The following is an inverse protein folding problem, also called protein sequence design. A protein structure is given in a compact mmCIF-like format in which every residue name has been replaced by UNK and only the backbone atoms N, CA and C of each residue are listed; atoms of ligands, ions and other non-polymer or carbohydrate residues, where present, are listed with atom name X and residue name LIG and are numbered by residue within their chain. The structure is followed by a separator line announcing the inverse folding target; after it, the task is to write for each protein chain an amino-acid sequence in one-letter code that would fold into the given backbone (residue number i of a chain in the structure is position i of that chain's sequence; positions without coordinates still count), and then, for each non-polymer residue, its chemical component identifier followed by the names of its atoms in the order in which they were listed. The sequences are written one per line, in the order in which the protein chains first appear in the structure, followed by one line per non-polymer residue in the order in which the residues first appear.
data_IF_227669612180
#
_entry.id   IF_227669612180
#
_cell.length_a   1.000
_cell.length_b   1.000
_cell.length_c   1.000
_cell.angle_alpha   90.00
_cell.angle_beta   90.00
_cell.angle_gamma   90.00
#
_symmetry.space_group_name_H-M   'P 1'
#
loop_
_entity.id
_entity.type
_entity.pdbx_description
1 polymer ?
#
# COMPACT_ATOMS: atom_id res chain seq x y z
N UNK A 1 21.29 8.61 14.30
CA UNK A 1 19.69 8.22 14.77
C UNK A 1 18.81 8.69 13.84
N UNK A 2 19.03 9.69 12.83
CA UNK A 2 18.51 9.64 11.20
C UNK A 2 18.46 8.74 10.46
N UNK A 3 20.06 8.07 10.48
CA UNK A 3 19.39 6.77 9.62
C UNK A 3 18.97 5.48 9.82
N UNK A 4 18.41 5.31 11.51
CA UNK A 4 17.52 4.59 12.11
C UNK A 4 15.93 4.70 11.86
N UNK A 5 15.84 6.01 11.82
CA UNK A 5 14.48 6.80 11.85
C UNK A 5 14.19 6.43 10.32
N UNK A 6 14.98 6.52 8.90
CA UNK A 6 14.68 6.30 7.32
C UNK A 6 14.64 4.65 7.60
N UNK A 7 15.74 3.95 8.16
CA UNK A 7 15.39 2.77 8.40
C UNK A 7 13.72 2.36 8.31
N UNK A 8 13.25 2.59 9.85
CA UNK A 8 12.00 2.36 9.80
C UNK A 8 10.87 2.93 8.59
N UNK A 9 10.78 4.22 8.26
CA UNK A 9 10.15 4.50 7.11
C UNK A 9 10.30 3.59 6.02
N UNK A 10 11.57 2.93 5.77
CA UNK A 10 11.48 2.11 4.09
C UNK A 10 10.70 0.52 4.93
N UNK A 11 10.83 0.63 6.44
CA UNK A 11 10.09 -0.64 6.31
C UNK A 11 8.23 -0.72 6.30
N UNK A 12 8.51 0.49 7.14
CA UNK A 12 7.03 1.14 6.67
C UNK A 12 6.31 1.31 5.54
N UNK A 13 7.17 1.14 4.61
CA UNK A 13 6.94 1.17 2.70
C UNK A 13 7.03 -0.33 2.31
N UNK A 14 7.72 -1.06 2.87
CA UNK A 14 7.68 -2.38 2.84
C UNK A 14 6.54 -3.04 3.06
N UNK A 15 6.14 -2.87 4.26
CA UNK A 15 4.48 -3.06 4.81
C UNK A 15 3.59 -2.55 3.96
N UNK A 16 4.06 -1.26 3.61
CA UNK A 16 2.60 -0.94 2.17
C UNK A 16 2.63 -1.57 0.75
N UNK A 17 3.71 -2.06 0.62
CA UNK A 17 3.56 -2.57 -0.95
C UNK A 17 3.34 -4.00 -0.53
N UNK A 18 3.48 -4.97 0.29
CA UNK A 18 2.95 -6.27 1.08
C UNK A 18 1.66 -6.23 0.34
N UNK A 19 0.49 -5.70 0.32
CA UNK A 19 -0.65 -5.99 0.49
C UNK A 19 -1.23 -5.84 -1.08
N UNK A 20 -0.37 -5.14 -2.16
CA UNK A 20 -1.02 -4.44 -3.23
C UNK A 20 -1.19 -5.09 -4.10
N UNK A 21 0.03 -6.01 -4.11
CA UNK A 21 -0.51 -7.10 -5.20
C UNK A 21 -1.48 -8.76 -4.89
N UNK A 22 -1.16 -8.86 -3.39
CA UNK A 22 -2.30 -9.91 -2.91
C UNK A 22 -3.30 -10.31 -3.84
N UNK A 23 -4.23 -9.46 -3.83
CA UNK A 23 -5.90 -9.52 -3.93
C UNK A 23 -5.41 -9.96 -5.55
N UNK A 24 -4.65 -9.18 -6.77
CA UNK A 24 -4.44 -9.82 -8.06
C UNK A 24 -3.80 -11.40 -8.24
N UNK A 25 -2.80 -11.97 -7.42
CA UNK A 25 -2.44 -12.65 -7.35
C UNK A 25 -3.30 -14.10 -6.75
N UNK A 26 -4.67 -13.95 -6.06
CA UNK A 26 -5.42 -14.68 -4.96
C UNK A 26 -6.81 -14.80 -5.68
N UNK A 27 -6.81 -14.10 -6.78
CA UNK A 27 -8.15 -13.56 -7.65
C UNK A 27 -8.35 -14.63 -8.59
N UNK A 28 -7.48 -15.55 -8.99
CA UNK A 28 -8.24 -16.62 -10.18
C UNK A 28 -8.83 -17.58 -9.13
N UNK A 29 -8.38 -17.82 -8.11
CA UNK A 29 -9.25 -18.94 -7.03
C UNK A 29 -10.06 -18.34 -6.12
N UNK A 30 -10.43 -17.05 -5.60
CA UNK A 30 -10.76 -16.32 -4.75
C UNK A 30 -12.38 -15.87 -5.42
N UNK A 31 -12.81 -15.73 -7.16
CA UNK A 31 -13.72 -15.28 -7.60
C UNK A 31 -14.40 -17.01 -7.93
N UNK A 32 -13.59 -17.94 -7.58
CA UNK A 32 -14.17 -18.83 -8.11
C UNK A 32 -14.86 -19.57 -6.64
N UNK A 33 -14.03 -19.31 -5.56
CA UNK A 33 -14.55 -19.78 -4.19
C UNK A 33 -15.44 -18.71 -3.48
N UNK A 34 -15.95 -17.82 -3.97
CA UNK A 34 -17.15 -16.85 -3.62
C UNK A 34 -18.70 -17.34 -4.37
N UNK A 35 -17.92 -17.81 -6.09
CA UNK A 35 -19.25 -17.79 -6.92
C UNK A 35 -19.50 -16.62 -7.42
N UNK A 36 -18.21 -15.52 -7.77
CA UNK A 36 -18.66 -14.32 -8.27
C UNK A 36 -17.68 -14.36 -9.48
N UNK A 37 -18.74 -13.68 -10.31
CA UNK A 37 -17.82 -12.79 -11.46
C UNK A 37 -16.46 -12.25 -12.09
N UNK A 38 -15.35 -12.46 -12.70
CA UNK A 38 -14.03 -12.28 -12.40
C UNK A 38 -13.74 -10.87 -11.92
N UNK A 39 -14.68 -10.02 -12.90
CA UNK A 39 -15.07 -8.64 -12.89
C UNK A 39 -15.30 -7.90 -11.35
N UNK A 40 -15.70 -9.09 -10.18
CA UNK A 40 -15.81 -7.78 -8.57
C UNK A 40 -14.36 -8.32 -8.59
N UNK A 41 -13.04 -7.95 -8.63
CA UNK A 41 -11.91 -7.80 -8.57
C UNK A 41 -12.27 -6.11 -8.15
N UNK A 42 -12.59 -5.50 -9.31
CA UNK A 42 -12.43 -4.53 -9.61
C UNK A 42 -13.23 -3.31 -8.27
N UNK A 43 -14.51 -3.88 -7.97
CA UNK A 43 -15.35 -3.34 -6.82
C UNK A 43 -14.36 -3.31 -5.53
N UNK A 44 -13.73 -4.50 -5.42
CA UNK A 44 -13.10 -4.23 -4.17
C UNK A 44 -11.77 -3.70 -4.00
N UNK A 45 -11.40 -3.19 -5.32
CA UNK A 45 -9.98 -2.11 -5.34
C UNK A 45 -10.87 -1.07 -5.83
N UNK A 46 -11.58 -0.83 -5.69
CA UNK A 46 -12.76 0.69 -6.05
C UNK A 46 -12.89 0.80 -4.56
N UNK A 47 -13.23 0.43 -3.93
CA UNK A 47 -13.37 0.33 -2.15
C UNK A 47 -11.92 0.79 -1.72
N UNK A 48 -11.00 0.21 -1.75
CA UNK A 48 -9.67 0.56 -1.49
C UNK A 48 -9.34 1.77 -1.60
N UNK A 49 -9.38 2.21 -2.59
CA UNK A 49 -9.10 3.29 -3.83
C UNK A 49 -9.74 4.91 -3.19
N UNK A 50 -11.29 4.50 -3.10
CA UNK A 50 -11.97 5.07 -2.41
C UNK A 50 -11.96 5.58 -0.83
N UNK A 51 -11.41 4.51 -0.30
CA UNK A 51 -10.81 4.78 1.27
C UNK A 51 -9.14 5.68 1.60
N UNK A 52 -8.20 5.13 0.40
CA UNK A 52 -6.92 5.51 0.03
C UNK A 52 -7.10 7.21 -0.49
N UNK A 53 -7.93 7.30 -1.04
CA UNK A 53 -8.53 8.91 -1.79
C UNK A 53 -8.68 9.40 0.00
N UNK A 54 -10.01 9.25 0.59
CA UNK A 54 -10.47 9.96 1.58
C UNK A 54 -9.29 9.99 2.50
N UNK A 55 -8.93 9.39 3.07
CA UNK A 55 -7.45 8.93 3.71
C UNK A 55 -6.55 9.88 3.77
N UNK A 56 -5.45 9.71 2.47
CA UNK A 56 -4.89 10.72 1.91
C UNK A 56 -4.70 12.07 2.15
N UNK A 57 -6.03 12.21 1.64
CA UNK A 57 -6.94 14.32 1.69
C UNK A 57 -6.86 14.26 3.20
N UNK A 58 -7.17 13.50 4.62
CA UNK A 58 -7.01 13.78 5.58
C UNK A 58 -5.97 13.60 6.10
N UNK A 59 -4.65 13.18 5.29
CA UNK A 59 -3.71 12.67 6.14
C UNK A 59 -2.93 14.26 7.07
N UNK A 60 -2.83 15.32 6.26
CA UNK A 60 -2.55 16.17 6.56
C UNK A 60 -3.12 16.81 8.35
N UNK A 61 -4.41 16.73 8.18
CA UNK A 61 -4.73 16.91 9.36
C UNK A 61 -4.48 16.02 10.16
N UNK A 62 -4.54 14.54 10.15
CA UNK A 62 -4.29 13.45 10.93
C UNK A 62 -2.48 13.65 11.95
N UNK A 63 -1.63 14.00 10.83
CA UNK A 63 -1.01 14.11 11.11
C UNK A 63 -0.40 15.41 12.22
N UNK A 64 -0.82 16.67 11.72
CA UNK A 64 -1.18 17.75 12.54
C UNK A 64 -1.37 17.17 14.02
N UNK A 65 -2.20 16.88 13.92
CA UNK A 65 -3.41 16.52 15.18
C UNK A 65 -2.25 15.07 15.88
N UNK A 66 -1.60 14.32 15.44
CA UNK A 66 -1.39 12.98 15.82
C UNK A 66 0.15 13.05 16.07
N UNK A 67 0.70 13.66 15.04
CA UNK A 67 1.86 13.58 14.26
C UNK A 67 2.38 12.27 13.35
N UNK A 68 3.23 12.14 12.49
CA UNK A 68 3.37 11.38 11.89
C UNK A 68 3.62 9.68 12.44
N UNK A 69 4.10 9.74 13.07
CA UNK A 69 4.56 8.46 13.76
C UNK A 69 3.18 7.72 14.03
N UNK A 70 2.45 8.23 14.92
CA UNK A 70 1.51 7.72 15.26
C UNK A 70 0.43 7.26 14.17
N UNK A 71 0.24 8.08 12.84
CA UNK A 71 -0.83 7.96 11.68
C UNK A 71 -0.13 6.92 11.35
N UNK A 72 1.68 6.45 11.16
CA UNK A 72 2.23 5.27 10.73
C UNK A 72 1.68 3.69 11.38
N UNK A 73 1.36 4.25 12.31
CA UNK A 73 1.59 3.11 13.65
C UNK A 73 0.10 2.45 13.50
N UNK A 74 -0.56 3.31 13.83
CA UNK A 74 -1.93 2.74 13.54
C UNK A 74 -2.37 2.76 11.79
N UNK A 75 -2.02 2.98 10.87
CA UNK A 75 -2.35 3.21 9.27
C UNK A 75 -1.51 1.47 9.36
N UNK A 76 -0.39 0.73 9.75
CA UNK A 76 -0.43 -0.59 9.15
C UNK A 76 -0.96 -1.41 10.43
N UNK A 77 -1.15 -0.52 11.27
CA UNK A 77 -1.90 -1.49 12.37
C UNK A 77 -3.28 -1.95 11.86
N UNK A 78 -4.30 -0.83 11.10
CA UNK A 78 -5.53 -1.01 10.48
C UNK A 78 -5.44 -1.68 9.11
N UNK A 79 -3.96 -2.08 8.19
CA UNK A 79 -3.64 -2.23 6.95
C UNK A 79 -3.35 -4.22 7.42
N UNK A 80 -2.94 -4.28 8.70
CA UNK A 80 -2.71 -5.69 8.79
C UNK A 80 -4.08 -6.47 9.58
N UNK A 81 -4.60 -5.28 10.33
CA UNK A 81 -6.11 -6.04 10.85
C UNK A 81 -7.13 -6.24 9.65
N UNK A 82 -7.12 -5.42 8.67
CA UNK A 82 -7.82 -5.40 7.20
C UNK A 82 -7.62 -7.00 6.72
N UNK A 83 -6.39 -7.11 6.44
CA UNK A 83 -5.83 -8.53 5.62
C UNK A 83 -5.84 -9.58 6.78
N UNK A 84 -5.73 -9.42 7.63
CA UNK A 84 -6.48 -10.61 8.65
C UNK A 84 -7.71 -11.03 8.31
N UNK A 85 -8.77 -10.02 8.35
CA UNK A 85 -10.01 -10.33 8.16
C UNK A 85 -10.30 -10.29 6.23
N UNK A 86 -9.63 -10.35 5.65
CA UNK A 86 -9.57 -11.10 4.11
C UNK A 86 -9.52 -12.74 4.29
N UNK A 87 -8.22 -12.69 5.37
CA UNK A 87 -8.06 -14.80 5.54
C UNK A 87 -9.19 -14.91 6.50
N UNK A 88 -10.36 -14.25 6.82
CA UNK A 88 -11.68 -15.26 7.25
C UNK A 88 -12.27 -14.78 6.33
N UNK A 89 -12.42 -14.45 5.50
CA UNK A 89 -13.16 -14.01 4.51
C UNK A 89 -14.40 -15.25 4.00
N UNK A 90 -15.32 -15.59 4.59
CA UNK A 90 -16.12 -16.66 3.62
C UNK A 90 -17.10 -16.24 2.52
N UNK A 91 -17.78 -14.91 2.68
CA UNK A 91 -18.47 -14.55 1.44
C UNK A 91 -17.93 -13.15 0.99
N UNK A 92 -18.22 -12.84 -0.03
CA UNK A 92 -17.35 -11.45 -1.05
C UNK A 92 -17.98 -10.50 -0.71
N UNK A 93 -18.87 -10.21 0.26
CA UNK A 93 -19.50 -8.89 1.11
C UNK A 93 -18.19 -8.38 2.36
N UNK A 94 -17.77 -9.81 2.90
CA UNK A 94 -16.65 -9.25 4.20
C UNK A 94 -15.67 -9.03 3.29
N UNK A 95 -14.93 -9.50 2.07
CA UNK A 95 -14.29 -8.77 1.14
C UNK A 95 -14.14 -7.30 1.17
N UNK A 96 -15.48 -6.45 0.85
CA UNK A 96 -15.73 -5.47 0.59
C UNK A 96 -15.69 -4.66 1.96
N UNK A 97 -16.36 -5.38 2.90
CA UNK A 97 -16.25 -4.93 4.16
C UNK A 97 -14.88 -4.29 4.46
N UNK A 98 -13.52 -5.38 4.29
CA UNK A 98 -12.78 -5.19 5.10
C UNK A 98 -11.79 -4.45 4.16
N UNK A 99 -12.29 -4.44 3.01
CA UNK A 99 -11.62 -3.40 1.50
C UNK A 99 -11.36 -1.85 2.60
N UNK A 100 -12.83 -1.08 3.31
CA UNK A 100 -12.57 -0.36 3.81
C UNK A 100 -11.28 0.04 4.80
N UNK A 101 -11.65 -0.46 5.81
CA UNK A 101 -10.47 -0.20 6.67
C UNK A 101 -8.88 -0.80 5.75
N UNK A 102 -8.73 -1.32 4.83
CA UNK A 102 -7.66 -1.42 4.06
C UNK A 102 -6.90 -0.20 3.65
N UNK A 103 -8.13 0.33 3.06
CA UNK A 103 -8.13 1.47 1.91
C UNK A 103 -7.26 2.92 3.13
N UNK A 104 -8.30 3.00 3.87
CA UNK A 104 -8.07 4.12 4.79
C UNK A 104 -6.54 3.98 5.32
N UNK A 105 -5.99 2.82 5.84
CA UNK A 105 -4.94 2.43 6.34
C UNK A 105 -3.61 3.01 5.31
N UNK A 106 -3.85 2.65 3.94
CA UNK A 106 -2.77 2.28 3.20
C UNK A 106 -3.12 3.84 2.68
N UNK A 107 -3.65 4.95 2.42
CA UNK A 107 -3.57 5.78 1.77
C UNK A 107 -3.14 6.92 2.82
N UNK A 108 -3.25 6.91 4.52
CA UNK A 108 -3.23 7.49 5.61
C UNK A 108 -1.55 7.70 5.57
N UNK A 109 -0.99 6.42 5.62
CA UNK A 109 0.77 5.97 5.66
C UNK A 109 1.20 7.12 4.74
N UNK A 110 0.98 5.99 3.53
CA UNK A 110 1.54 6.69 1.72
C UNK A 110 1.81 8.38 1.91
N UNK A 111 0.38 9.18 1.68
CA UNK A 111 0.88 10.74 2.31
C UNK A 111 1.41 10.90 3.29
N UNK A 112 1.83 10.73 4.63
CA UNK A 112 2.18 10.87 5.74
C UNK A 112 3.49 10.43 5.66
N UNK A 113 3.97 9.51 5.19
CA UNK A 113 5.69 9.43 4.88
C UNK A 113 6.35 10.16 3.91
N UNK A 114 5.59 9.78 2.63
CA UNK A 114 5.67 10.74 1.33
C UNK A 114 6.20 12.03 1.59
N UNK A 115 5.03 12.65 2.05
CA UNK A 115 5.32 14.28 2.84
C UNK A 115 6.74 14.66 3.99
N UNK A 116 6.15 13.57 4.90
CA UNK A 116 7.91 13.59 6.06
C UNK A 116 9.22 13.55 5.15
N UNK A 117 9.05 12.57 4.16
CA UNK A 117 10.77 12.35 3.62
C UNK A 117 10.59 13.37 2.89
N UNK A 118 9.86 14.27 2.12
CA UNK A 118 9.50 15.62 1.16
C UNK A 118 10.38 16.61 1.95
N UNK A 119 9.65 16.58 3.71
CA UNK A 119 10.70 17.63 3.98
C UNK A 119 11.69 17.87 4.66
N UNK A 120 12.17 16.35 4.79
CA UNK A 120 13.00 16.10 5.62
C UNK A 120 14.51 15.60 5.30
N UNK A 121 13.97 14.67 4.08
CA UNK A 121 15.31 14.13 3.31
C UNK A 121 15.53 14.76 1.68
N UNK A 122 16.54 14.79 1.42
CA UNK A 122 16.85 15.06 -0.22
C UNK A 122 15.99 13.83 -1.12
N UNK A 123 15.95 14.40 -2.31
CA UNK A 123 14.72 13.43 -3.41
C UNK A 123 15.65 11.88 -3.72
N UNK A 124 17.07 11.79 -3.58
CA UNK A 124 17.55 10.16 -3.39
C UNK A 124 16.75 9.36 -2.66
N UNK A 125 16.03 9.65 -1.29
CA UNK A 125 15.36 8.65 -0.40
C UNK A 125 14.34 9.04 -0.52
N UNK A 126 13.65 9.97 -1.46
CA UNK A 126 12.17 9.25 -2.04
C UNK A 126 12.10 8.16 -2.68
N UNK A 127 13.43 8.25 -3.70
CA UNK A 127 13.36 7.14 -4.66
C UNK A 127 13.77 5.72 -4.32
N UNK A 128 14.50 5.96 -2.78
CA UNK A 128 14.59 4.26 -2.11
C UNK A 128 13.13 4.50 -1.63
N UNK A 129 12.56 4.85 -0.99
CA UNK A 129 11.11 4.48 -0.67
C UNK A 129 10.41 3.65 -1.33
N UNK A 130 9.82 4.34 -2.47
CA UNK A 130 9.33 3.46 -3.73
C UNK A 130 9.82 1.80 -4.05
N UNK A 131 11.29 2.25 -3.82
CA UNK A 131 12.32 0.97 -4.48
C UNK A 131 11.69 -0.26 -3.11
N UNK A 132 11.85 0.43 -2.00
CA UNK A 132 11.04 -0.77 -0.70
C UNK A 132 9.61 -0.42 -0.64
N UNK A 133 8.53 0.07 -1.39
CA UNK A 133 7.55 -0.47 -1.56
C UNK A 133 7.60 -1.59 -2.97
N UNK A 134 8.63 -1.71 -3.71
CA UNK A 134 8.26 -2.36 -4.76
C UNK A 134 8.93 -3.98 -3.80
N UNK A 135 9.91 -3.38 -3.11
CA UNK A 135 10.00 -5.21 -2.39
C UNK A 135 9.01 -5.78 -2.12
N UNK A 136 8.07 -4.81 -1.29
CA UNK A 136 6.74 -5.27 -0.73
C UNK A 136 5.98 -6.30 -1.89
N UNK A 137 5.55 -5.32 -3.08
CA UNK A 137 5.13 -5.43 -4.09
C UNK A 137 5.27 -7.04 -5.11
N UNK A 138 7.13 -7.70 -4.58
CA UNK A 138 7.54 -8.41 -5.21
C UNK A 138 7.59 -9.43 -4.41
N UNK A 139 7.30 -9.28 -2.87
CA UNK A 139 7.85 -10.57 -1.95
C UNK A 139 6.26 -11.36 -1.60
N UNK A 140 5.30 -10.25 -2.25
CA UNK A 140 3.82 -11.32 -1.89
C UNK A 140 2.93 -11.86 -2.65
N UNK A 141 3.43 -11.95 -4.16
CA UNK A 141 2.97 -13.27 -4.76
C UNK A 141 3.73 -14.15 -4.34
N UNK A 142 4.65 -14.28 -4.10
CA UNK A 142 5.81 -15.32 -4.14
C UNK A 142 4.94 -15.70 -2.77
N UNK A 143 4.87 -15.12 -1.38
CA UNK A 143 4.30 -15.71 -0.23
C UNK A 143 2.28 -16.24 -0.76
N UNK A 144 1.99 -15.70 -1.82
CA UNK A 144 0.66 -16.23 -2.49
C UNK A 144 0.53 -17.26 -3.20
N UNK A 145 1.47 -17.36 -3.99
CA UNK A 145 2.44 -18.70 -4.95
C UNK A 145 2.44 -19.97 -3.81
N UNK A 146 3.65 -19.35 -2.54
CA UNK A 146 3.38 -20.83 -1.89
C UNK A 146 1.94 -21.34 -0.90
N UNK A 147 1.28 -20.17 -0.33
CA UNK A 147 0.01 -20.90 -0.03
C UNK A 147 -0.97 -21.16 -1.01
N UNK A 148 -1.08 -21.02 -2.38
CA UNK A 148 -2.02 -21.69 -2.96
C UNK A 148 -1.59 -22.98 -3.46
N UNK A 149 -0.08 -23.47 -3.69
CA UNK A 149 0.83 -24.67 -3.82
C UNK A 149 0.41 -25.41 -2.38
N UNK A 150 0.51 -24.85 -1.19
CA UNK A 150 0.53 -25.92 0.19
C UNK A 150 -0.81 -26.30 0.55
N UNK A 151 -1.86 -25.03 0.55
CA UNK A 151 -3.22 -24.41 1.09
C UNK A 151 -4.21 -24.26 0.27
N UNK A 152 -4.31 -23.39 1.39
CA UNK A 152 -5.17 -22.36 0.82
C UNK A 152 -4.98 -20.81 0.45
N UNK A 153 -5.97 -19.81 -0.30
CA UNK A 153 -5.20 -18.76 -0.07
C UNK A 153 -5.83 -17.69 0.59
N UNK A 154 -6.60 -18.13 1.52
CA UNK A 154 -6.32 -17.17 2.62
C UNK A 154 -4.84 -17.39 3.86
N UNK A 155 -4.59 -18.13 3.99
CA UNK A 155 -3.49 -18.39 4.51
C UNK A 155 -2.05 -17.39 3.70
N UNK A 156 -2.13 -16.91 2.66
CA UNK A 156 -0.93 -15.60 2.01
C UNK A 156 -1.45 -14.73 2.47
N UNK A 157 -2.93 -14.27 2.51
CA UNK A 157 -3.30 -13.26 3.62
C UNK A 157 -3.32 -13.23 4.74
N UNK A 158 -3.25 -14.45 5.77
CA UNK A 158 -2.82 -14.78 6.67
C UNK A 158 -1.40 -14.89 6.92
N UNK A 159 -0.68 -14.75 6.47
CA UNK A 159 0.77 -15.08 6.43
C UNK A 159 1.28 -13.20 6.43
N UNK A 160 0.68 -12.84 5.35
CA UNK A 160 1.15 -11.00 5.32
C UNK A 160 0.64 -10.43 6.52
N UNK A 161 -0.33 -10.94 7.06
CA UNK A 161 -0.60 -9.79 7.80
C UNK A 161 0.13 -10.35 8.97
N UNK A 162 0.59 -11.48 9.24
CA UNK A 162 1.77 -11.66 10.52
C UNK A 162 2.23 -10.79 10.37
N UNK A 163 3.23 -10.83 9.47
CA UNK A 163 4.50 -10.19 8.73
C UNK A 163 4.00 -8.53 9.05
N UNK A 164 3.19 -8.53 9.14
CA UNK A 164 2.62 -6.82 9.06
C UNK A 164 2.57 -6.60 10.52
N UNK A 165 1.74 -7.05 11.52
CA UNK A 165 2.01 -7.20 12.60
C UNK A 165 3.20 -7.05 13.37
N UNK A 166 4.12 -7.95 12.84
CA UNK A 166 5.01 -7.27 13.65
C UNK A 166 5.88 -5.94 13.60
N UNK A 167 5.90 -5.60 11.68
CA UNK A 167 6.41 -4.37 11.54
C UNK A 167 5.14 -3.72 12.54
N UNK A 168 4.18 -3.38 12.86
CA UNK A 168 3.65 -2.45 13.89
C UNK A 168 3.78 -3.05 14.50
N UNK A 169 4.53 -3.80 15.50
CA UNK A 169 5.34 -3.63 16.76
C UNK A 169 6.20 -3.12 16.18
N UNK A 170 7.39 -3.50 15.71
CA UNK A 170 8.80 -2.76 15.40
C UNK A 170 8.21 -1.24 15.88
N UNK A 171 7.54 -0.57 14.73
CA UNK A 171 6.94 0.65 14.46
C UNK A 171 6.61 1.18 15.85
N UNK A 172 6.21 0.19 16.46
CA UNK A 172 5.00 0.85 17.93
C UNK A 172 6.46 0.77 19.04
N UNK A 173 7.23 0.06 19.07
CA UNK A 173 8.35 -0.15 20.04
C UNK A 173 9.07 0.88 19.87
N UNK A 174 9.70 1.37 18.73
CA UNK A 174 9.96 2.63 18.24
C UNK A 174 9.84 3.83 17.91
N UNK A 175 8.54 4.18 18.72
CA UNK A 175 7.86 5.58 18.93
C UNK A 175 8.96 6.64 19.36
N UNK A 176 9.58 6.01 20.34
CA UNK A 176 10.22 7.28 21.25
C UNK A 176 11.14 8.06 20.32
N UNK A 177 11.60 7.30 19.20
CA UNK A 177 12.71 7.61 18.08
C UNK A 177 12.65 8.43 16.94
N UNK A 178 11.25 8.58 16.73
CA UNK A 178 10.31 10.08 16.11
C UNK A 178 10.45 11.21 16.88
N UNK A 179 10.35 11.38 18.09
CA UNK A 179 10.66 12.26 19.08
C UNK A 179 11.54 13.13 18.99
N UNK A 180 12.25 13.37 17.71
CA UNK A 180 13.87 14.11 17.76
C UNK A 180 13.82 15.42 16.87
N UNK A 181 13.58 16.37 17.72
CA UNK A 181 13.52 17.77 17.32
C UNK A 181 12.50 18.33 17.41
N UNK A 182 12.25 19.30 18.44
CA UNK A 182 11.53 20.72 18.22
C UNK A 182 11.88 21.59 16.97
N UNK A 183 13.24 21.30 16.72
CA UNK A 183 13.67 22.26 15.05
C UNK A 183 12.82 21.70 14.22
N UNK A 184 12.49 20.74 13.90
CA UNK A 184 11.64 20.05 13.14
C UNK A 184 10.28 20.24 12.34
N UNK A 185 9.79 20.49 13.88
CA UNK A 185 8.26 21.41 14.04
C UNK A 185 8.39 23.08 13.20
N UNK A 186 9.53 23.67 13.51
CA UNK A 186 9.51 24.87 13.49
C UNK A 186 9.46 25.24 12.26
N UNK A 187 10.24 23.95 11.28
CA UNK A 187 10.53 23.65 9.50
C UNK A 187 9.36 23.15 8.98
N UNK A 188 8.43 22.79 9.64
CA UNK A 188 7.10 22.41 9.20
C UNK A 188 6.12 22.85 9.18
N UNK A 189 5.88 24.02 10.69
CA UNK A 189 5.04 25.02 10.05
C UNK A 189 5.44 26.21 9.20
N UNK A 190 6.85 26.50 9.05
CA UNK A 190 7.36 27.34 8.11
C UNK A 190 7.05 26.83 6.60
N UNK A 191 7.03 25.48 5.97
CA UNK A 191 6.81 24.67 5.16
C UNK A 191 5.23 24.99 4.77
N UNK A 192 4.31 24.65 5.89
CA UNK A 192 3.06 25.17 5.61
C UNK A 192 2.18 26.14 5.29
N UNK A 193 2.89 27.25 6.14
CA UNK A 193 2.15 28.74 5.48
C UNK A 193 2.86 28.90 3.90
N UNK A 194 3.66 28.22 2.97
CA UNK A 194 4.04 28.29 1.79
C UNK A 194 2.92 27.27 1.02
N UNK A 195 2.26 26.58 1.95
CA UNK A 195 1.28 25.71 1.02
C UNK A 195 0.13 26.05 0.28
N UNK A 196 0.89 25.42 -1.31
CA UNK A 196 -0.15 26.28 -2.35
C UNK A 196 -1.32 24.81 -2.59
N UNK A 197 -2.81 25.39 -2.05
CA UNK A 197 -3.36 24.43 -1.80
C UNK A 197 -3.77 23.64 -3.03
N UNK A 198 -4.73 22.89 -3.49
CA UNK A 198 -4.97 21.50 -4.73
C UNK A 198 -5.24 22.71 -5.91
N UNK A 199 -6.20 23.50 -5.72
CA UNK A 199 -6.19 24.48 -7.15
C UNK A 199 -5.56 25.86 -7.30
N UNK A 200 -4.65 25.65 -6.57
CA UNK A 200 -2.94 26.61 -7.21
C UNK A 200 -2.74 25.89 -7.47
N UNK A 201 -1.66 24.62 -6.92
CA UNK A 201 -0.70 23.68 -7.55
C UNK A 201 -1.55 23.39 -8.87
N UNK A 202 -2.61 23.09 -9.35
CA UNK A 202 -3.31 22.74 -10.85
C UNK A 202 -3.16 24.14 -11.66
N UNK A 203 -3.01 25.03 -11.11
CA UNK A 203 -2.61 26.63 -12.06
C UNK A 203 -1.41 26.97 -12.51
N UNK A 204 -0.40 25.72 -12.00
CA UNK A 204 0.86 26.04 -11.96
C UNK A 204 1.12 25.06 -13.32
N UNK A 205 1.97 25.83 -14.31
CA UNK A 205 2.36 25.77 -15.47
C UNK A 205 2.82 24.24 -15.38
N UNK A 206 2.41 22.59 -16.44
CA UNK A 206 3.26 21.60 -16.48
C UNK A 206 2.33 20.35 -15.47
N UNK A 207 2.10 21.00 -14.07
CA UNK A 207 1.69 20.43 -13.23
C UNK A 207 0.55 19.13 -13.57
N UNK A 208 -0.69 19.91 -14.15
CA UNK A 208 -1.74 19.03 -14.91
C UNK A 208 -1.33 17.45 -16.14
N UNK A 209 -0.15 18.15 -16.86
CA UNK A 209 0.01 17.38 -17.76
C UNK A 209 1.09 16.31 -16.99
N UNK A 210 1.77 16.74 -16.02
CA UNK A 210 2.58 15.56 -14.84
C UNK A 210 1.54 14.80 -14.18
N UNK A 211 0.18 14.83 -13.90
CA UNK A 211 -0.72 14.31 -13.26
C UNK A 211 -0.92 13.57 -14.07
N UNK A 212 -1.56 13.60 -15.36
CA UNK A 212 -1.85 13.21 -16.30
C UNK A 212 -1.03 11.98 -16.75
N UNK A 213 0.14 12.32 -17.09
CA UNK A 213 0.94 11.42 -16.92
C UNK A 213 1.38 10.50 -15.97
N UNK A 214 1.30 10.88 -14.70
CA UNK A 214 1.69 9.90 -13.79
C UNK A 214 -0.03 9.06 -13.26
N UNK A 215 -0.93 9.82 -13.93
CA UNK A 215 -2.34 8.52 -13.69
C UNK A 215 -2.49 7.99 -14.70
N UNK A 216 -1.74 8.25 -16.43
CA UNK A 216 -1.50 6.87 -16.87
C UNK A 216 -0.68 6.11 -16.45
N UNK A 217 0.34 5.86 -15.84
CA UNK A 217 1.30 5.25 -14.89
C UNK A 217 0.38 4.27 -14.34
N UNK A 218 0.06 4.83 -13.26
CA UNK A 218 -0.56 4.10 -12.15
C UNK A 218 -1.91 3.36 -12.78
N UNK A 219 -2.38 3.91 -14.10
CA UNK A 219 -3.72 2.98 -14.33
C UNK A 219 -2.82 1.82 -15.02
N UNK A 220 -1.59 1.67 -15.48
CA UNK A 220 -1.37 0.60 -16.31
C UNK A 220 -0.95 -0.72 -15.29
N UNK A 221 0.03 -0.08 -13.96
CA UNK A 221 0.58 -0.42 -13.57
C UNK A 221 -0.46 -1.22 -12.59
N UNK A 222 -1.36 -0.76 -11.79
CA UNK A 222 -3.19 -1.48 -10.89
C UNK A 222 -3.63 -2.24 -11.90
N UNK A 223 -3.70 -1.99 -13.02
CA UNK A 223 -4.09 -3.37 -14.13
C UNK A 223 -3.64 -4.43 -14.67
N UNK A 224 -2.44 -4.11 -14.67
CA UNK A 224 -1.55 -5.67 -14.52
C UNK A 224 -1.61 -6.11 -13.14
N UNK A 225 -1.19 -5.59 -12.38
CA UNK A 225 -0.75 -6.04 -10.64
C UNK A 225 -2.64 -6.69 -10.15
N UNK A 226 -3.70 -6.10 -10.83
CA UNK A 226 -4.68 -6.42 -10.42
C UNK A 226 -5.29 -8.18 -11.65
N UNK A 227 -4.98 -7.86 -12.44
CA UNK A 227 -5.89 -8.89 -14.09
C UNK A 227 -4.28 -10.00 -14.54
N UNK A 228 -3.01 -9.39 -13.89
CA UNK A 228 -1.73 -10.30 -15.18
C UNK A 228 -2.18 -11.57 -14.32
N UNK A 229 -2.62 -11.97 -13.24
CA UNK A 229 -2.68 -13.57 -12.97
C UNK A 229 -4.03 -14.37 -13.72
N UNK A 230 -5.26 -12.80 -13.41
CA UNK A 230 -6.08 -13.93 -14.07
C UNK A 230 -6.28 -14.27 -15.43
N UNK A 231 -5.71 -12.81 -16.18
CA UNK A 231 -4.98 -13.15 -17.58
C UNK A 231 -4.38 -14.43 -17.83
N UNK A 232 -3.03 -14.82 -16.96
CA UNK A 232 -2.25 -15.80 -16.91
C UNK A 232 -3.25 -17.18 -17.06
N UNK A 233 -3.99 -16.81 -16.06
CA UNK A 233 -4.89 -18.59 -15.36
C UNK A 233 -6.04 -18.27 -16.60
N UNK A 234 -6.62 -17.55 -17.38
CA UNK A 234 -7.83 -17.59 -18.05
C UNK A 234 -7.19 -17.84 -19.63
N UNK A 235 -6.54 -16.62 -20.03
CA UNK A 235 -6.27 -16.81 -21.45
C UNK A 235 -4.97 -17.85 -21.78
N UNK A 236 -4.48 -18.52 -21.51
CA UNK A 236 -3.23 -19.05 -20.96
C UNK A 236 -2.79 -20.38 -20.58
N UNK A 237 -3.92 -20.46 -19.80
CA UNK A 237 -4.18 -22.14 -18.89
C UNK A 237 -3.05 -22.59 -17.91
N UNK A 238 -2.87 -21.14 -17.30
CA UNK A 238 -1.48 -21.38 -16.07
C UNK A 238 -1.91 -21.38 -14.73
N UNK A 239 -1.36 -22.60 -14.27
CA UNK A 239 -2.10 -22.54 -12.76
C UNK A 239 -1.69 -21.83 -11.85
N UNK A 240 -2.69 -21.52 -10.98
CA UNK A 240 -3.49 -19.98 -10.13
C UNK A 240 -2.24 -20.01 -9.58
N UNK A 241 -0.80 -20.54 -8.92
CA UNK A 241 0.13 -20.77 -7.77
C UNK A 241 1.48 -20.24 -8.76
N UNK A 242 1.56 -20.45 -10.12
CA UNK A 242 2.63 -20.28 -10.91
C UNK A 242 2.04 -18.67 -12.04
N UNK A 243 1.02 -18.49 -11.93
CA UNK A 243 0.27 -16.80 -12.37
C UNK A 243 0.71 -16.15 -11.27
N UNK A 244 0.32 -16.42 -9.73
CA UNK A 244 0.97 -15.60 -8.54
C UNK A 244 2.37 -15.21 -8.81
N UNK A 245 3.08 -16.28 -8.87
CA UNK A 245 4.52 -16.13 -8.79
C UNK A 245 4.98 -15.05 -10.12
N UNK A 246 4.55 -15.18 -11.50
CA UNK A 246 5.03 -14.57 -12.77
C UNK A 246 4.46 -13.47 -12.52
N UNK A 247 3.29 -13.04 -11.57
CA UNK A 247 3.19 -11.27 -11.05
C UNK A 247 4.65 -10.27 -10.54
N UNK A 248 5.45 -11.74 -9.99
CA UNK A 248 6.63 -10.49 -9.00
C UNK A 248 7.32 -10.14 -10.09
N UNK A 249 7.27 -11.54 -11.16
CA UNK A 249 8.49 -10.63 -12.16
C UNK A 249 7.88 -9.09 -12.75
N UNK A 250 6.62 -8.83 -13.36
CA UNK A 250 6.15 -7.47 -13.46
C UNK A 250 6.82 -6.69 -12.44
N UNK A 251 6.29 -7.09 -11.10
CA UNK A 251 6.79 -6.16 -10.14
C UNK A 251 7.87 -6.11 -10.12
N UNK A 252 9.24 -6.82 -10.48
CA UNK A 252 10.59 -6.66 -10.59
C UNK A 252 10.99 -5.85 -11.61
N UNK A 253 10.19 -5.57 -12.91
CA UNK A 253 10.38 -4.78 -13.75
C UNK A 253 9.86 -3.43 -13.46
N UNK A 254 9.24 -2.84 -12.93
CA UNK A 254 8.34 -1.56 -12.54
C UNK A 254 9.21 -1.34 -10.77
N UNK A 255 10.06 -2.16 -10.34
CA UNK A 255 10.89 -1.81 -8.94
C UNK A 255 12.47 -1.07 -9.25
#
# INVERSE_FOLDING_TARGET
MYTLLLLLIYLAFISLGLPDSLLGSAWPVMHKAFQVPLSYAGLVTMIISGGTICSSLMSERLTKKFGTQIVTVFSVMLTAIALFGFSTASAFWMLCLWAIPYGLGAGAIDAALNNYVALHYNSRHMSWLHCFWGLGTIISPYVMSYALTTSVWQNGYRMVSFIQIGITLILFVTLPIWKVNKKETAQEEKAEEEMVGIKGALKIKGVPNLLLGFFSYCALESAVILWGSSYLVGAKGISAERAAAFASLFCIGIT
#
